data_IF_561515849831
#
_entry.id   IF_561515849831
#
_cell.length_a   1.000
_cell.length_b   1.000
_cell.length_c   1.000
_cell.angle_alpha   90.00
_cell.angle_beta   90.00
_cell.angle_gamma   90.00
#
_symmetry.space_group_name_H-M   'P 1'
#
loop_
_entity.id
_entity.type
_entity.pdbx_description
1 polymer ?
#
# COMPACT_ATOMS: atom_id res chain seq x y z
N UNK A 1 2.56 20.23 -3.50
CA UNK A 1 2.56 18.93 -3.82
C UNK A 1 1.98 18.17 -2.55
N UNK A 2 2.20 17.78 -1.59
CA UNK A 2 1.84 17.45 0.03
C UNK A 2 0.26 17.45 -0.09
N UNK A 3 -0.10 18.93 -0.17
CA UNK A 3 -1.60 19.12 -0.34
C UNK A 3 -2.31 18.48 -1.15
N UNK A 4 -1.78 18.15 -2.32
CA UNK A 4 -2.46 17.54 -3.38
C UNK A 4 -2.65 16.43 -3.24
N UNK A 5 -1.50 15.63 -2.55
CA UNK A 5 -1.53 14.47 -2.15
C UNK A 5 -2.41 14.13 -0.92
N UNK A 6 -2.82 14.93 0.11
CA UNK A 6 -3.64 14.87 0.94
C UNK A 6 -5.18 14.95 0.19
N UNK A 7 -5.44 15.99 -0.48
CA UNK A 7 -6.71 15.94 -1.29
C UNK A 7 -6.96 15.13 -1.94
N UNK A 8 -6.15 14.04 -2.44
CA UNK A 8 -6.33 13.00 -3.19
C UNK A 8 -6.83 11.41 -1.83
N UNK A 9 -6.02 11.58 -1.01
CA UNK A 9 -6.59 10.62 -0.18
C UNK A 9 -7.45 11.38 0.64
N UNK A 10 -7.97 12.01 1.08
CA UNK A 10 -9.42 12.25 1.59
C UNK A 10 -10.86 12.06 1.13
N UNK A 11 -10.32 11.88 -0.62
CA UNK A 11 -11.37 11.34 -1.52
C UNK A 11 -11.63 9.88 -1.14
N UNK A 12 -10.65 8.96 -0.53
CA UNK A 12 -10.64 7.82 -0.67
C UNK A 12 -11.74 7.68 0.95
N UNK A 13 -12.03 8.48 1.74
CA UNK A 13 -12.76 8.02 2.52
C UNK A 13 -14.15 7.53 1.95
N UNK A 14 -15.06 6.66 2.69
CA UNK A 14 -15.84 5.93 2.46
C UNK A 14 -16.52 5.00 1.06
N UNK A 15 -14.90 5.59 0.24
CA UNK A 15 -15.00 4.52 -0.43
C UNK A 15 -14.27 2.77 -0.75
N UNK A 16 -14.88 2.01 -1.34
CA UNK A 16 -14.64 0.21 -0.64
C UNK A 16 -13.08 0.32 -1.98
N UNK A 17 -12.45 -0.56 -1.11
CA UNK A 17 -11.31 -1.40 -1.21
C UNK A 17 -12.07 -2.58 -2.47
N UNK A 18 -11.75 -2.27 -3.94
CA UNK A 18 -12.46 -3.49 -4.54
C UNK A 18 -11.39 -4.67 -5.41
N UNK A 19 -10.55 -4.26 -4.83
CA UNK A 19 -9.24 -5.22 -5.20
C UNK A 19 -8.20 -5.32 -4.49
N UNK A 20 -7.44 -6.37 -3.96
CA UNK A 20 -5.64 -6.00 -3.39
C UNK A 20 -5.06 -7.43 -4.29
N UNK A 21 -3.89 -6.95 -5.01
CA UNK A 21 -3.17 -8.11 -5.26
C UNK A 21 -1.41 -8.41 -4.45
N UNK A 22 -1.25 -8.88 -4.95
CA UNK A 22 0.89 -9.05 -4.81
C UNK A 22 1.21 -9.31 -5.97
N UNK A 23 2.08 -8.08 -6.75
CA UNK A 23 3.07 -8.05 -7.77
C UNK A 23 4.82 -7.83 -7.10
N UNK A 24 5.62 -7.89 -8.11
CA UNK A 24 6.70 -7.72 -7.66
C UNK A 24 7.15 -7.12 -6.32
N UNK A 25 7.04 -7.68 -5.37
CA UNK A 25 6.96 -7.84 -3.84
C UNK A 25 6.19 -6.50 -3.68
N UNK A 26 5.36 -6.51 -4.26
CA UNK A 26 4.37 -4.76 -3.97
C UNK A 26 3.19 -5.07 -3.29
N UNK A 27 2.35 -4.50 -2.77
CA UNK A 27 0.79 -4.63 -2.31
C UNK A 27 0.54 -3.39 -3.20
N UNK A 28 -0.28 -4.37 -4.03
CA UNK A 28 -1.38 -2.91 -4.73
C UNK A 28 -2.65 -3.27 -4.60
N UNK A 29 -3.10 -1.97 -4.48
CA UNK A 29 -4.55 -1.87 -3.59
C UNK A 29 -5.43 -0.81 -4.66
N UNK A 30 -6.45 -1.52 -5.30
CA UNK A 30 -7.48 -0.98 -6.35
C UNK A 30 -8.89 -0.21 -5.72
N UNK A 31 -8.69 0.92 -5.60
CA UNK A 31 -9.86 1.78 -5.13
C UNK A 31 -10.79 2.17 -6.54
N UNK A 32 -10.92 1.79 -7.73
CA UNK A 32 -11.90 2.00 -8.84
C UNK A 32 -10.74 3.12 -9.49
N UNK A 33 -10.83 4.74 -9.85
CA UNK A 33 -10.07 5.35 -10.08
C UNK A 33 -8.63 5.92 -9.24
N UNK A 34 -8.49 5.51 -8.24
CA UNK A 34 -7.57 5.60 -7.25
C UNK A 34 -6.68 4.41 -7.25
N UNK A 35 -5.55 3.99 -7.33
CA UNK A 35 -5.00 2.86 -6.66
C UNK A 35 -3.65 3.68 -6.13
N UNK A 36 -3.22 2.36 -4.81
CA UNK A 36 -1.99 2.32 -3.95
C UNK A 36 -1.06 1.54 -4.29
N UNK A 37 0.33 2.03 -4.42
CA UNK A 37 1.36 0.72 -4.62
C UNK A 37 2.33 0.92 -3.23
N UNK A 38 1.91 -0.20 -2.52
CA UNK A 38 2.98 -0.39 -1.18
C UNK A 38 4.10 -0.78 -1.67
N UNK A 39 5.40 -0.43 -1.98
CA UNK A 39 6.76 -0.78 -2.56
C UNK A 39 7.50 -1.25 -1.42
N UNK A 40 7.40 -0.94 -0.06
CA UNK A 40 8.34 -1.26 0.88
C UNK A 40 7.43 -1.72 2.41
N UNK A 41 7.63 -2.19 3.46
CA UNK A 41 7.14 -2.68 4.36
C UNK A 41 5.59 -2.45 4.74
N UNK A 42 4.95 -3.32 4.27
CA UNK A 42 3.77 -2.92 4.59
C UNK A 42 2.90 -4.56 5.69
N UNK A 43 2.18 -3.80 6.63
CA UNK A 43 1.14 -4.84 7.37
C UNK A 43 -0.02 -4.26 7.01
N UNK A 44 -0.44 -5.58 6.87
CA UNK A 44 -2.26 -6.10 6.60
C UNK A 44 -2.70 -6.00 8.14
N UNK A 45 -3.77 -5.91 8.77
CA UNK A 45 -3.84 -6.56 10.20
C UNK A 45 -5.70 -5.98 9.78
N UNK A 46 -6.33 -7.08 10.84
CA UNK A 46 -8.01 -6.99 10.68
C UNK A 46 -7.98 -7.23 12.91
N UNK A 47 -8.80 -6.82 13.10
CA UNK A 47 -9.72 -6.65 14.59
C UNK A 47 -8.19 -6.87 15.57
N UNK A 48 -7.05 -5.85 15.51
CA UNK A 48 -5.91 -5.98 15.91
C UNK A 48 -5.33 -7.42 15.58
N UNK A 49 -5.43 -8.20 14.86
CA UNK A 49 -4.46 -9.75 14.80
C UNK A 49 -3.87 -8.78 13.32
N UNK A 50 -2.47 -9.30 13.18
CA UNK A 50 -1.56 -9.08 11.89
C UNK A 50 -2.03 -10.69 11.29
N UNK A 51 -2.55 -9.87 9.76
CA UNK A 51 -3.06 -11.16 8.76
C UNK A 51 -1.40 -11.50 8.21
N UNK A 52 -0.99 -10.76 7.91
CA UNK A 52 0.41 -10.85 6.97
C UNK A 52 0.93 -9.64 6.96
N UNK A 53 2.86 -9.51 6.60
CA UNK A 53 3.49 -8.29 6.23
C UNK A 53 4.19 -8.91 4.95
N UNK A 54 4.56 -7.37 4.26
CA UNK A 54 5.55 -7.97 3.20
C UNK A 54 6.91 -8.81 3.62
N UNK A 55 7.23 -8.59 4.74
CA UNK A 55 8.22 -9.38 5.50
C UNK A 55 8.44 -11.46 5.74
N UNK A 56 7.11 -11.41 5.51
CA UNK A 56 6.58 -12.90 5.27
C UNK A 56 7.32 -13.64 4.15
N UNK A 57 7.78 -12.49 2.75
CA UNK A 57 8.04 -13.46 2.32
C UNK A 57 9.56 -13.89 2.28
N UNK A 58 9.86 -13.65 3.23
CA UNK A 58 11.19 -14.02 3.64
C UNK A 58 11.27 -15.45 3.88
N UNK A 59 10.62 -16.01 4.58
CA UNK A 59 9.62 -17.87 4.82
C UNK A 59 9.96 -18.06 3.47
N UNK A 60 10.54 -17.99 1.96
CA UNK A 60 10.48 -18.72 0.80
C UNK A 60 11.42 -19.88 0.95
N UNK A 61 10.93 -20.47 0.12
CA UNK A 61 11.84 -22.22 -0.04
C UNK A 61 12.84 -22.03 -0.66
N UNK A 62 12.84 -20.82 -1.89
CA UNK A 62 14.06 -20.14 -2.93
C UNK A 62 13.88 -21.04 -4.43
N UNK A 63 12.63 -21.66 -3.80
CA UNK A 63 12.62 -22.99 -5.20
C UNK A 63 10.99 -22.49 -6.41
N UNK A 64 10.08 -22.12 -5.46
CA UNK A 64 8.88 -21.79 -5.81
C UNK A 64 8.24 -20.45 -5.42
N UNK A 65 8.14 -19.38 -6.30
CA UNK A 65 7.90 -17.93 -6.11
C UNK A 65 7.01 -17.59 -5.03
N UNK A 66 5.76 -18.45 -5.15
CA UNK A 66 4.61 -18.74 -4.29
C UNK A 66 4.70 -19.90 -3.15
N UNK A 67 5.86 -19.92 -3.04
CA UNK A 67 5.81 -20.69 -1.50
C UNK A 67 6.49 -20.61 -0.41
N UNK A 68 5.68 -19.26 -0.03
CA UNK A 68 6.12 -18.01 0.74
C UNK A 68 4.88 -18.17 2.01
N UNK A 69 5.17 -17.60 3.42
CA UNK A 69 3.77 -16.96 4.12
C UNK A 69 3.01 -16.11 3.74
N UNK A 70 4.02 -14.68 3.12
CA UNK A 70 2.91 -13.97 2.67
C UNK A 70 2.47 -14.27 1.53
N UNK A 71 2.10 -14.87 0.32
CA UNK A 71 1.27 -15.48 -0.28
C UNK A 71 0.43 -16.42 0.15
N UNK A 72 0.58 -17.19 0.93
CA UNK A 72 -0.03 -17.92 1.72
C UNK A 72 -0.95 -17.40 2.24
N UNK A 73 -0.82 -16.04 2.86
CA UNK A 73 -1.47 -15.57 4.26
C UNK A 73 -2.29 -14.50 3.27
N UNK A 74 -1.97 -13.96 2.27
CA UNK A 74 -2.82 -13.33 1.29
C UNK A 74 -3.69 -13.96 0.67
N UNK A 75 -3.69 -15.24 0.02
CA UNK A 75 -4.68 -16.25 -0.86
C UNK A 75 -5.86 -16.03 0.57
N UNK A 76 -5.30 -16.46 2.05
CA UNK A 76 -6.50 -16.83 3.38
C UNK A 76 -7.32 -15.53 2.80
N UNK A 77 -6.50 -14.85 3.24
CA UNK A 77 -7.68 -13.83 3.86
C UNK A 77 -7.74 -12.52 2.84
N UNK A 78 -7.65 -12.99 1.51
CA UNK A 78 -7.83 -11.62 0.47
C UNK A 78 -9.58 -11.17 0.74
N UNK A 79 -10.07 -12.19 0.84
CA UNK A 79 -11.57 -12.05 0.35
C UNK A 79 -12.44 -11.27 1.95
N UNK A 80 -11.47 -11.56 2.98
CA UNK A 80 -11.92 -10.82 4.21
C UNK A 80 -11.35 -9.30 4.24
N UNK A 81 -10.06 -8.93 3.42
CA UNK A 81 -9.69 -7.63 3.36
C UNK A 81 -10.49 -7.07 2.03
N UNK A 82 -11.19 -7.44 1.00
CA UNK A 82 -11.64 -6.48 -0.13
C UNK A 82 -13.11 -6.51 0.82
N UNK A 83 -13.76 -5.11 -0.01
CA UNK A 83 -14.94 -5.10 0.51
C UNK A 83 -15.66 -3.69 1.78
N UNK A 84 -14.35 -4.07 2.20
CA UNK A 84 -14.42 -2.63 3.07
C UNK A 84 -14.20 -1.04 2.98
N UNK A 85 -15.08 -0.53 3.07
CA UNK A 85 -15.10 1.08 2.56
C UNK A 85 -14.20 2.02 3.86
N UNK A 86 -12.89 2.44 3.04
CA UNK A 86 -12.06 3.40 4.11
C UNK A 86 -12.96 4.63 4.97
N UNK A 87 -12.58 3.84 6.27
CA UNK A 87 -13.03 4.84 7.51
C UNK A 87 -12.18 6.14 7.63
N UNK A 88 -10.93 6.03 7.67
CA UNK A 88 -9.97 6.91 8.22
C UNK A 88 -8.71 6.61 7.49
N UNK A 89 -8.03 8.26 7.12
CA UNK A 89 -6.49 8.01 6.62
C UNK A 89 -5.55 8.65 7.41
N UNK A 90 -4.53 8.30 7.85
CA UNK A 90 -3.32 8.57 8.73
C UNK A 90 -2.25 9.10 7.79
N UNK A 91 -1.50 10.17 7.61
CA UNK A 91 -0.84 10.56 7.30
C UNK A 91 0.24 11.27 7.76
N UNK A 92 1.60 10.70 8.31
CA UNK A 92 2.13 11.39 9.30
C UNK A 92 3.43 11.80 8.98
N UNK A 93 3.91 12.68 9.49
CA UNK A 93 5.67 13.37 8.86
C UNK A 93 6.46 12.83 8.40
N UNK A 94 6.51 11.05 8.64
CA UNK A 94 7.51 9.89 7.78
C UNK A 94 7.10 9.98 6.38
N UNK A 95 6.00 10.57 6.29
CA UNK A 95 5.00 9.90 4.66
C UNK A 95 4.85 8.46 5.17
N UNK A 96 4.45 8.28 6.25
CA UNK A 96 3.44 6.05 6.43
C UNK A 96 2.66 6.75 6.31
N UNK A 97 2.10 6.07 5.54
CA UNK A 97 0.12 5.89 5.13
C UNK A 97 -0.34 4.81 5.95
N UNK A 98 -1.39 5.33 6.59
CA UNK A 98 -2.28 3.89 7.43
C UNK A 98 -3.53 4.28 6.93
N UNK A 99 -4.18 3.35 6.55
CA UNK A 99 -5.76 3.14 6.37
C UNK A 99 -6.61 2.45 6.76
N UNK A 100 -7.60 2.79 7.28
CA UNK A 100 -8.58 1.90 8.25
C UNK A 100 -9.81 1.79 7.74
N UNK A 101 -10.54 0.41 8.00
CA UNK A 101 -11.62 -0.31 6.68
C UNK A 101 -12.76 0.14 7.51
N UNK A 102 -13.88 0.20 7.21
CA UNK A 102 -15.02 -0.31 8.20
C UNK A 102 -14.84 -1.45 8.69
N UNK A 103 -14.61 -2.66 7.76
CA UNK A 103 -14.39 -3.88 8.08
C UNK A 103 -13.64 -4.53 9.53
N UNK A 104 -12.76 -3.80 9.80
CA UNK A 104 -11.79 -3.90 10.87
C UNK A 104 -10.49 -3.82 10.28
N UNK A 105 -10.27 -4.09 9.15
CA UNK A 105 -8.77 -4.19 8.54
C UNK A 105 -8.40 -2.83 8.36
N UNK A 106 -6.55 -3.00 8.93
CA UNK A 106 -5.94 -1.92 8.52
C UNK A 106 -4.56 -2.02 7.99
N UNK A 107 -4.58 -1.52 6.77
CA UNK A 107 -3.06 -1.54 5.92
C UNK A 107 -2.46 -0.35 6.60
N UNK A 108 -1.13 -0.47 6.79
CA UNK A 108 -0.08 0.43 7.19
C UNK A 108 1.11 0.34 6.21
N UNK A 109 1.45 1.15 5.55
CA UNK A 109 2.61 1.26 4.87
C UNK A 109 3.84 2.00 5.64
N UNK A 110 5.27 1.71 5.88
CA UNK A 110 5.60 2.26 5.63
C UNK A 110 7.30 3.18 5.35
N UNK A 111 7.80 4.55 5.44
CA UNK A 111 8.74 4.54 4.81
C UNK A 111 9.82 3.90 5.54
N UNK A 112 10.47 2.82 4.82
CA UNK A 112 11.58 1.81 4.87
C UNK A 112 13.11 2.57 4.93
N UNK A 113 13.41 3.55 4.09
CA UNK A 113 14.63 3.96 3.83
C UNK A 113 14.86 5.61 4.63
N UNK A 114 15.82 5.76 5.35
CA UNK A 114 15.80 6.50 5.95
C UNK A 114 17.22 7.54 5.40
N UNK A 115 18.09 6.55 4.81
CA UNK A 115 19.25 7.47 4.14
C UNK A 115 19.70 7.32 2.97
N UNK A 116 19.83 7.82 1.90
CA UNK A 116 20.42 7.61 0.45
C UNK A 116 21.51 8.49 0.38
N UNK A 117 22.54 7.58 0.58
CA UNK A 117 23.94 7.72 0.22
C UNK A 117 24.56 7.59 -0.80
N UNK A 118 24.46 5.97 -0.55
CA UNK A 118 25.47 5.31 -2.34
C UNK A 118 24.47 4.89 -3.02
N UNK A 119 22.96 5.44 -2.89
CA UNK A 119 22.20 5.26 -4.48
C UNK A 119 21.56 5.93 -4.15
N UNK A 120 20.41 6.14 -5.41
CA UNK A 120 19.55 7.54 -5.83
C UNK A 120 18.16 7.06 -4.50
N UNK A 121 17.16 8.41 -4.32
CA UNK A 121 16.22 8.12 -4.02
C UNK A 121 15.54 6.60 -3.91
N UNK A 122 15.16 5.83 -3.12
CA UNK A 122 14.49 4.81 -3.01
C UNK A 122 12.79 4.92 -2.96
N UNK A 123 12.12 4.99 -3.63
CA UNK A 123 10.23 5.32 -3.90
C UNK A 123 9.73 4.40 -2.81
N UNK A 124 8.80 4.57 -1.64
CA UNK A 124 8.47 4.13 -0.98
C UNK A 124 6.75 3.75 -0.84
N UNK A 125 6.15 4.40 -1.45
CA UNK A 125 4.92 3.92 -2.20
C UNK A 125 4.64 5.16 -3.25
N UNK A 126 3.23 5.25 -4.31
CA UNK A 126 2.60 5.73 -4.97
C UNK A 126 1.35 5.31 -5.11
N UNK A 127 0.64 6.75 -5.08
CA UNK A 127 -0.77 7.04 -5.68
C UNK A 127 -1.32 7.24 -7.08
N UNK A 128 -2.17 6.31 -7.99
CA UNK A 128 -2.34 6.30 -9.01
C UNK A 128 -3.48 7.17 -9.06
N UNK A 129 -3.81 7.80 -10.19
CA UNK A 129 -4.90 8.68 -10.27
C UNK A 129 -5.20 8.51 -11.57
N UNK A 130 -6.80 8.42 -11.86
CA UNK A 130 -7.34 7.62 -13.38
C UNK A 130 -7.10 6.37 -13.88
N UNK A 131 -6.92 5.11 -12.55
CA UNK A 131 -6.20 4.20 -13.45
C UNK A 131 -6.55 3.63 -14.50
N UNK A 132 -7.89 4.22 -14.84
CA UNK A 132 -8.69 3.30 -16.08
C UNK A 132 -7.71 4.17 -17.83
N UNK A 133 -6.75 4.63 -17.65
CA UNK A 133 -6.50 5.36 -18.39
C UNK A 133 -5.01 4.80 -18.35
N UNK A 134 -4.39 4.85 -19.84
CA UNK A 134 -2.68 4.40 -20.09
C UNK A 134 -2.13 5.99 -19.62
N UNK A 135 -2.72 7.35 -19.58
CA UNK A 135 -2.10 7.94 -19.44
C UNK A 135 -2.11 8.52 -17.67
N UNK A 136 -2.10 7.59 -16.90
CA UNK A 136 -2.58 7.76 -15.37
C UNK A 136 -1.78 8.66 -15.01
N UNK A 137 -1.84 9.39 -14.19
CA UNK A 137 -1.08 10.33 -13.06
C UNK A 137 -0.94 9.64 -12.04
N UNK A 138 1.22 9.92 -11.57
CA UNK A 138 1.70 9.52 -10.33
C UNK A 138 2.03 10.38 -8.95
N UNK A 139 1.79 10.44 -7.98
CA UNK A 139 1.94 10.94 -6.87
C UNK A 139 2.82 9.68 -6.24
N UNK A 140 4.00 10.21 -6.33
CA UNK A 140 5.42 9.34 -5.77
C UNK A 140 6.05 9.91 -4.89
N UNK A 141 5.80 9.11 -3.70
CA UNK A 141 6.27 9.09 -2.26
C UNK A 141 7.73 8.98 -1.86
N UNK A 142 8.39 9.51 -1.36
CA UNK A 142 10.13 9.20 -1.15
C UNK A 142 10.14 9.52 0.14
N UNK A 143 11.20 9.34 0.67
CA UNK A 143 11.50 9.67 2.30
C UNK A 143 11.71 10.75 2.31
N UNK A 144 11.82 11.92 1.85
CA UNK A 144 12.37 13.22 2.01
C UNK A 144 11.25 14.16 1.25
N UNK A 145 10.32 13.57 0.11
CA UNK A 145 10.12 14.19 -1.01
C UNK A 145 8.75 13.63 -1.58
N UNK A 146 8.08 14.05 -2.52
CA UNK A 146 6.93 14.07 -3.04
C UNK A 146 6.77 14.45 -4.29
N UNK A 147 6.78 13.98 -5.00
CA UNK A 147 6.36 14.63 -6.74
C UNK A 147 5.97 13.74 -7.26
N UNK A 148 5.67 14.18 -8.55
CA UNK A 148 4.27 14.33 -9.80
C UNK A 148 4.97 13.38 -10.57
N UNK A 149 4.36 12.72 -11.19
CA UNK A 149 5.13 11.79 -12.51
C UNK A 149 4.15 12.04 -13.11
#
# INVERSE_FOLDING_TARGET
>A
MVEKLHNYLDKLVGIKLKDIKLACQMIILNFGNIGIHCQQFTRVSKNDDILFTTLDYQSWDEKVDTNNDEKYFFDKYRNEIIGGAVARIIYNKFNDLTIIFDNGVVIETFVSNGYNHFVDEIEQWRLLIDTSDDDSKHIVIYNKKVEME
#
